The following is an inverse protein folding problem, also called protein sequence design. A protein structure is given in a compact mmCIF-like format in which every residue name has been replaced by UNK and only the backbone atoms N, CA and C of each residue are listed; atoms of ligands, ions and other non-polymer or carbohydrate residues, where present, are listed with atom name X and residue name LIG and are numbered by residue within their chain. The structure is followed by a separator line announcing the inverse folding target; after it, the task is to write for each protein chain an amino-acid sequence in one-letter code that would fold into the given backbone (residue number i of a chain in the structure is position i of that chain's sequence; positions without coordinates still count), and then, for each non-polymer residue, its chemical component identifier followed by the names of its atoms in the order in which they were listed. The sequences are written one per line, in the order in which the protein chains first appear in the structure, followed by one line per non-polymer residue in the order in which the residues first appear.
data_IF_291739439474
#
_entry.id   IF_291739439474
#
_cell.length_a   1.000
_cell.length_b   1.000
_cell.length_c   1.000
_cell.angle_alpha   90.00
_cell.angle_beta   90.00
_cell.angle_gamma   90.00
#
_symmetry.space_group_name_H-M   'P 1'
#
loop_
_entity.id
_entity.type
_entity.pdbx_description
1 polymer ?
#
# COMPACT_ATOMS: atom_id res chain seq x y z
N UNK A 1 -36.29 -6.21 10.76
CA UNK A 1 -35.00 -5.88 10.59
C UNK A 1 -34.25 -5.25 11.73
N UNK A 2 -33.64 -5.84 12.73
CA UNK A 2 -33.13 -4.87 13.50
C UNK A 2 -31.95 -4.05 13.48
N UNK A 3 -31.83 -2.56 13.43
CA UNK A 3 -30.63 -1.79 12.89
C UNK A 3 -29.22 -1.85 13.85
N UNK A 4 -28.72 -2.99 14.41
CA UNK A 4 -27.99 -3.04 15.71
C UNK A 4 -26.75 -3.56 15.17
N UNK A 5 -26.47 -3.85 13.47
CA UNK A 5 -25.11 -4.21 13.22
C UNK A 5 -24.05 -4.01 12.39
N UNK A 6 -24.68 -2.74 11.83
CA UNK A 6 -23.70 -1.59 10.58
C UNK A 6 -23.08 -0.73 11.00
N UNK A 7 -22.38 -0.53 12.37
CA UNK A 7 -21.54 0.45 13.08
C UNK A 7 -19.85 0.18 13.07
N UNK A 8 -19.28 -1.31 12.44
CA UNK A 8 -18.15 -1.19 12.34
C UNK A 8 -17.31 -0.71 10.81
N UNK A 9 -16.65 0.27 10.18
CA UNK A 9 -16.21 0.58 8.93
C UNK A 9 -14.61 0.13 8.96
N UNK A 10 -14.90 -0.43 8.01
CA UNK A 10 -13.62 -1.09 7.12
C UNK A 10 -12.76 0.55 6.67
N UNK A 11 -11.54 1.00 7.73
CA UNK A 11 -10.85 2.41 7.35
C UNK A 11 -9.51 2.22 7.27
N UNK A 12 -8.83 0.73 7.23
CA UNK A 12 -7.62 0.66 6.51
C UNK A 12 -7.47 -0.95 6.71
N UNK A 13 -6.54 -1.40 5.86
CA UNK A 13 -5.97 -2.37 5.56
C UNK A 13 -3.99 -2.00 5.36
N UNK A 14 -3.26 -2.55 6.39
CA UNK A 14 -2.14 -2.22 6.11
C UNK A 14 -1.19 -3.20 6.91
N UNK A 15 0.07 -2.94 6.78
CA UNK A 15 1.89 -3.24 7.46
C UNK A 15 1.49 -2.22 8.50
N UNK A 16 1.88 -2.91 9.43
CA UNK A 16 2.63 -2.51 11.08
C UNK A 16 3.87 -3.56 10.78
N UNK A 17 4.87 -2.59 11.64
CA UNK A 17 6.30 -2.69 12.26
C UNK A 17 6.69 -2.92 13.23
N UNK A 18 6.81 -3.38 13.84
CA UNK A 18 7.72 -4.12 15.06
C UNK A 18 9.16 -3.47 15.47
N UNK A 19 9.26 -2.24 16.34
CA UNK A 19 10.64 -1.90 16.00
C UNK A 19 11.70 -2.29 16.94
N UNK A 20 10.96 -3.35 18.27
CA UNK A 20 11.91 -4.25 19.01
C UNK A 20 12.54 -5.54 18.33
N UNK A 21 11.93 -6.18 17.50
CA UNK A 21 12.17 -6.89 16.39
C UNK A 21 12.43 -6.60 15.32
N UNK A 22 12.29 -5.83 14.51
CA UNK A 22 12.29 -5.21 12.96
C UNK A 22 11.28 -6.47 12.36
N UNK A 23 10.08 -6.71 13.18
CA UNK A 23 9.31 -7.35 12.34
C UNK A 23 7.72 -7.21 12.04
N UNK A 24 7.24 -7.76 10.40
CA UNK A 24 6.13 -6.68 9.73
C UNK A 24 5.14 -7.44 9.66
N UNK A 25 4.12 -7.07 9.97
CA UNK A 25 2.89 -7.94 9.96
C UNK A 25 1.46 -7.18 9.73
N UNK A 26 0.60 -8.32 9.04
CA UNK A 26 -0.45 -7.41 8.01
C UNK A 26 -1.70 -6.97 9.24
N UNK A 27 -2.50 -6.20 8.82
CA UNK A 27 -3.60 -6.25 9.81
C UNK A 27 -4.46 -5.30 9.21
N UNK A 28 -5.56 -5.32 9.70
CA UNK A 28 -6.90 -4.44 9.06
C UNK A 28 -7.38 -3.33 10.76
N UNK A 29 -7.93 -2.05 9.97
CA UNK A 29 -8.04 -1.58 10.94
C UNK A 29 -9.36 -1.15 10.72
N UNK A 30 -10.36 -1.52 11.79
CA UNK A 30 -12.21 -1.48 11.90
C UNK A 30 -11.96 -0.26 12.82
N UNK A 31 -13.22 0.87 12.61
CA UNK A 31 -13.46 1.83 13.01
C UNK A 31 -15.35 1.61 13.78
N UNK A 32 -15.47 1.71 15.16
CA UNK A 32 -16.71 1.09 16.04
C UNK A 32 -17.18 2.63 15.83
N UNK A 33 -18.04 2.80 15.80
CA UNK A 33 -19.16 3.99 15.64
C UNK A 33 -19.59 4.54 16.72
N UNK A 34 -20.36 2.96 17.57
CA UNK A 34 -20.79 3.31 18.72
C UNK A 34 -19.95 3.50 20.30
N UNK A 35 -19.21 2.69 19.98
CA UNK A 35 -18.03 2.90 20.82
C UNK A 35 -16.68 4.15 20.57
N UNK A 36 -16.81 4.54 19.26
CA UNK A 36 -15.67 5.52 19.02
C UNK A 36 -14.20 5.51 19.00
N UNK A 37 -14.03 3.96 18.85
CA UNK A 37 -12.71 3.29 19.11
C UNK A 37 -12.28 3.13 17.38
N UNK A 38 -10.84 3.00 17.67
CA UNK A 38 -10.58 2.27 16.70
C UNK A 38 -10.27 0.37 17.31
N UNK A 39 -10.57 -0.48 16.47
CA UNK A 39 -10.06 -2.00 16.51
C UNK A 39 -9.10 -2.59 16.01
N UNK A 40 -7.62 -2.92 15.91
CA UNK A 40 -6.83 -3.37 15.46
C UNK A 40 -6.97 -4.68 14.84
N UNK A 41 -6.81 -5.51 13.70
CA UNK A 41 -7.52 -7.10 13.69
C UNK A 41 -6.03 -7.45 13.00
N UNK A 42 -5.37 -8.51 14.14
CA UNK A 42 -4.29 -9.25 13.15
C UNK A 42 -4.75 -10.26 11.83
N UNK A 43 -4.46 -10.07 10.74
CA UNK A 43 -4.24 -10.77 9.52
C UNK A 43 -3.96 -12.10 9.43
N UNK A 44 -3.29 -12.23 10.01
CA UNK A 44 -2.08 -13.53 9.91
C UNK A 44 -3.21 -15.23 10.36
N UNK A 45 -3.48 -15.85 9.81
CA UNK A 45 -4.43 -16.96 9.79
C UNK A 45 -5.65 -15.95 10.28
N UNK A 46 -5.79 -15.28 9.73
CA UNK A 46 -7.76 -14.71 9.79
C UNK A 46 -8.63 -15.22 9.11
N UNK A 47 -9.27 -15.73 9.19
CA UNK A 47 -10.58 -15.89 8.49
C UNK A 47 -12.04 -15.00 8.43
N UNK A 48 -11.46 -14.23 7.39
CA UNK A 48 -13.18 -13.24 7.02
C UNK A 48 -13.96 -14.15 6.77
N UNK A 49 -15.45 -13.19 7.20
CA UNK A 49 -16.48 -13.96 7.47
C UNK A 49 -17.41 -12.86 6.88
N UNK A 50 -17.09 -11.44 6.17
CA UNK A 50 -18.28 -10.45 6.56
C UNK A 50 -19.23 -10.50 4.97
N UNK A 51 -20.14 -9.81 5.16
CA UNK A 51 -20.72 -9.50 4.21
C UNK A 51 -20.55 -7.34 4.81
N UNK A 52 -20.43 -7.29 3.76
CA UNK A 52 -20.47 -5.54 3.59
C UNK A 52 -21.86 -4.49 3.11
N UNK A 53 -21.78 -3.62 3.37
CA UNK A 53 -22.09 -2.28 2.50
C UNK A 53 -21.90 -2.69 1.15
N UNK A 54 -23.03 -2.20 -0.11
CA UNK A 54 -22.74 -2.05 -1.35
C UNK A 54 -22.29 -0.65 -1.54
N UNK A 55 -22.23 0.35 -0.89
CA UNK A 55 -21.87 2.08 -1.08
C UNK A 55 -20.66 2.23 -0.38
N UNK A 56 -19.60 2.44 -0.76
CA UNK A 56 -18.56 2.91 0.02
C UNK A 56 -18.60 4.38 0.95
N UNK A 57 -18.29 4.16 2.22
CA UNK A 57 -18.02 5.77 2.72
C UNK A 57 -16.74 5.98 3.19
N UNK A 58 -16.66 7.70 3.52
CA UNK A 58 -15.28 8.23 3.73
C UNK A 58 -14.94 7.52 5.12
N UNK A 59 -13.98 7.06 4.57
CA UNK A 59 -12.90 6.36 5.93
C UNK A 59 -12.27 7.64 7.31
N UNK A 60 -12.55 8.72 6.98
CA UNK A 60 -12.67 9.79 8.20
C UNK A 60 -10.96 10.18 7.58
N UNK A 61 -10.26 10.74 8.25
CA UNK A 61 -8.99 11.49 8.29
C UNK A 61 -7.76 11.55 9.26
N UNK A 62 -6.53 11.65 8.99
CA UNK A 62 -5.51 11.55 10.56
C UNK A 62 -5.12 13.21 10.77
N UNK A 63 -5.07 13.51 11.37
CA UNK A 63 -4.53 15.22 11.86
C UNK A 63 -3.29 14.82 12.67
N UNK A 64 -3.00 15.98 13.55
CA UNK A 64 -1.92 16.08 14.48
C UNK A 64 -2.07 14.93 15.73
N UNK A 65 -3.43 15.07 16.30
CA UNK A 65 -3.84 14.16 17.42
C UNK A 65 -4.71 13.11 17.01
N UNK A 66 -4.59 12.38 15.92
CA UNK A 66 -4.85 10.74 15.59
C UNK A 66 -6.06 10.71 13.89
N UNK A 67 -6.28 9.72 14.68
CA UNK A 67 -7.26 9.41 13.42
C UNK A 67 -8.83 10.07 14.24
N UNK A 68 -9.77 10.90 12.97
CA UNK A 68 -10.91 11.52 13.02
C UNK A 68 -11.83 10.62 11.97
N UNK A 69 -13.13 9.75 12.26
CA UNK A 69 -14.33 9.93 11.50
C UNK A 69 -14.40 10.98 10.49
N UNK A 70 -15.19 10.23 9.62
CA UNK A 70 -15.86 11.24 9.12
C UNK A 70 -17.30 11.92 9.41
N UNK A 71 -16.79 13.36 9.74
CA UNK A 71 -18.50 13.68 10.40
C UNK A 71 -19.84 13.92 9.78
N UNK A 72 -19.41 13.76 8.51
CA UNK A 72 -20.14 13.80 7.84
C UNK A 72 -20.76 12.17 6.93
N UNK A 73 -20.38 11.21 7.08
CA UNK A 73 -20.32 10.13 6.52
C UNK A 73 -20.31 9.64 5.03
N UNK A 74 -19.48 10.96 4.37
CA UNK A 74 -20.08 10.96 3.37
C UNK A 74 -19.90 9.30 2.09
N UNK A 75 -20.76 9.05 1.26
CA UNK A 75 -20.43 8.15 0.25
C UNK A 75 -19.62 8.61 -0.63
N UNK A 76 -18.62 7.57 -0.87
CA UNK A 76 -17.81 8.05 -1.83
C UNK A 76 -18.14 7.14 -3.26
N UNK A 77 -18.06 8.13 -4.36
CA UNK A 77 -18.56 8.17 -5.44
C UNK A 77 -17.12 7.93 -6.71
N UNK A 78 -17.27 8.50 -7.51
CA UNK A 78 -16.36 8.06 -8.47
C UNK A 78 -14.73 8.88 -8.83
N UNK A 79 -15.73 10.09 -8.34
CA UNK A 79 -14.94 11.46 -8.25
C UNK A 79 -13.92 11.74 -7.34
N UNK A 80 -14.33 10.50 -5.55
CA UNK A 80 -13.71 10.60 -4.01
C UNK A 80 -13.42 9.28 -3.99
N UNK A 81 -12.28 8.76 -4.61
CA UNK A 81 -11.96 7.06 -4.81
C UNK A 81 -11.43 7.05 -3.28
N UNK A 82 -10.98 7.53 -2.38
CA UNK A 82 -10.27 7.27 -0.57
C UNK A 82 -11.09 8.24 0.06
N UNK A 83 -11.66 9.28 -0.24
CA UNK A 83 -11.83 10.32 0.99
C UNK A 83 -12.89 11.45 0.21
N UNK A 84 -13.48 11.76 0.88
CA UNK A 84 -14.34 12.53 0.83
C UNK A 84 -13.69 14.17 0.70
N UNK A 85 -13.92 15.38 -0.03
CA UNK A 85 -13.23 16.48 -0.19
C UNK A 85 -12.76 17.00 1.26
N UNK A 86 -14.15 17.61 2.16
CA UNK A 86 -13.88 17.66 3.78
C UNK A 86 -12.65 16.82 4.04
N UNK A 87 -12.52 15.81 4.47
CA UNK A 87 -11.41 15.04 5.07
C UNK A 87 -10.26 14.79 4.02
N UNK A 88 -10.28 15.33 3.26
CA UNK A 88 -9.05 15.09 1.90
C UNK A 88 -8.37 16.77 2.33
N UNK A 89 -9.46 18.13 2.22
CA UNK A 89 -8.88 19.09 2.36
C UNK A 89 -8.46 19.05 3.89
N UNK A 90 -9.03 18.47 4.89
CA UNK A 90 -8.29 18.82 6.30
C UNK A 90 -7.14 17.85 6.24
N UNK A 91 -6.49 16.80 5.76
CA UNK A 91 -5.44 16.33 5.60
C UNK A 91 -4.35 16.87 4.75
N UNK A 92 -4.92 18.02 3.30
CA UNK A 92 -4.02 18.48 2.96
C UNK A 92 -2.94 18.06 1.90
N UNK A 93 -2.85 16.63 1.84
CA UNK A 93 -2.02 15.59 1.10
C UNK A 93 -2.03 16.05 -0.86
N UNK A 94 -3.18 16.22 -0.70
CA UNK A 94 -3.33 16.54 -2.57
C UNK A 94 -2.89 17.99 -2.76
N UNK A 95 -3.27 18.65 -1.60
CA UNK A 95 -3.21 20.01 -2.12
C UNK A 95 -1.32 20.28 -2.26
N UNK A 96 -0.68 19.80 -1.16
CA UNK A 96 0.61 19.98 -1.27
C UNK A 96 1.20 19.20 -2.19
N UNK A 97 0.97 18.25 -2.34
CA UNK A 97 1.57 16.91 -3.52
C UNK A 97 1.58 17.12 -4.77
N UNK A 98 -0.27 17.54 -5.07
CA UNK A 98 -0.14 17.14 -6.40
C UNK A 98 -0.75 18.29 -6.96
N UNK A 99 -1.12 19.29 -6.30
CA UNK A 99 -1.35 20.97 -6.95
C UNK A 99 -0.24 22.15 -6.80
N UNK A 100 0.90 21.32 -6.04
CA UNK A 100 1.79 22.83 -5.42
C UNK A 100 0.74 23.68 -4.88
N UNK A 101 0.08 23.55 -4.09
CA UNK A 101 -1.05 24.55 -3.23
C UNK A 101 -0.01 24.77 -2.01
N UNK A 102 -0.92 25.77 -1.42
CA UNK A 102 -0.33 26.34 -0.10
C UNK A 102 -0.54 25.21 0.69
N UNK A 103 0.78 24.18 1.19
CA UNK A 103 0.61 23.53 2.72
C UNK A 103 -0.10 23.73 3.52
N UNK A 104 -1.76 23.20 4.11
CA UNK A 104 -2.66 23.59 5.70
C UNK A 104 -1.53 23.04 6.76
N UNK A 105 -2.01 23.97 7.88
CA UNK A 105 -0.97 23.58 9.20
C UNK A 105 0.12 22.27 9.01
N UNK A 106 -1.44 20.95 9.16
CA UNK A 106 -1.11 19.50 9.62
C UNK A 106 -0.09 18.93 8.16
N UNK A 107 0.07 19.78 7.07
CA UNK A 107 1.02 19.32 6.08
C UNK A 107 1.92 20.19 6.12
N UNK A 108 2.21 21.33 6.59
CA UNK A 108 3.52 21.67 6.78
C UNK A 108 4.31 21.74 8.13
N UNK A 109 3.38 20.79 9.30
CA UNK A 109 4.21 20.09 10.47
C UNK A 109 4.82 19.03 9.78
N UNK A 110 3.71 18.14 9.06
CA UNK A 110 4.25 17.04 8.05
C UNK A 110 5.84 17.08 7.65
N UNK A 111 5.50 17.59 6.85
CA UNK A 111 6.55 18.20 5.56
C UNK A 111 8.31 18.98 6.20
N UNK A 112 7.97 19.47 7.79
CA UNK A 112 8.94 19.53 8.62
C UNK A 112 9.49 18.32 8.74
N UNK A 113 8.97 16.76 8.92
CA UNK A 113 9.61 16.33 9.47
C UNK A 113 10.55 15.80 8.52
N UNK A 114 11.92 14.80 9.12
CA UNK A 114 13.14 14.27 8.90
C UNK A 114 12.05 13.37 7.49
N UNK A 115 12.47 13.53 6.57
CA UNK A 115 12.10 12.08 5.33
C UNK A 115 13.13 11.85 4.12
N UNK A 116 12.85 10.09 4.03
CA UNK A 116 14.18 9.66 3.43
C UNK A 116 13.71 9.57 2.08
N UNK A 117 14.51 9.35 0.92
CA UNK A 117 14.75 8.88 -0.02
C UNK A 117 15.39 7.45 -0.16
N UNK A 118 14.64 7.15 -0.84
CA UNK A 118 14.71 5.18 -0.79
C UNK A 118 14.90 4.55 -2.43
N UNK A 119 15.63 3.74 -2.46
CA UNK A 119 15.60 3.13 -3.74
C UNK A 119 14.85 1.57 -3.38
N UNK A 120 14.29 1.31 -3.79
CA UNK A 120 13.29 0.05 -4.45
C UNK A 120 13.37 -0.83 -5.24
N UNK A 121 13.59 -1.87 -5.19
CA UNK A 121 13.51 -3.00 -5.77
C UNK A 121 11.99 -3.71 -5.88
N UNK A 122 11.73 -4.26 -7.48
CA UNK A 122 10.69 -5.21 -7.52
C UNK A 122 10.56 -5.80 -8.59
N UNK A 123 10.32 -6.85 -8.78
CA UNK A 123 10.82 -8.17 -9.41
C UNK A 123 9.91 -7.56 -10.97
N UNK A 124 10.52 -8.13 -12.09
CA UNK A 124 12.11 -8.09 -12.65
C UNK A 124 12.44 -7.17 -12.68
N UNK A 125 13.78 -6.64 -11.85
CA UNK A 125 14.72 -5.98 -11.85
C UNK A 125 14.59 -4.64 -12.12
N UNK A 126 13.20 -4.30 -11.39
CA UNK A 126 12.67 -2.52 -11.34
C UNK A 126 13.07 -1.96 -10.31
N UNK A 127 13.67 -0.55 -10.57
CA UNK A 127 14.28 -0.31 -9.59
C UNK A 127 13.50 0.93 -9.45
N UNK A 128 12.79 1.50 -8.25
CA UNK A 128 11.74 2.74 -8.14
C UNK A 128 12.84 3.94 -6.87
N UNK A 129 12.43 4.72 -7.59
CA UNK A 129 13.20 5.80 -6.47
C UNK A 129 11.60 6.26 -5.67
N UNK A 130 11.90 6.71 -4.15
CA UNK A 130 10.58 6.89 -3.55
C UNK A 130 10.81 7.71 -2.37
N UNK A 131 10.14 8.82 -2.10
CA UNK A 131 9.95 8.97 -0.74
C UNK A 131 9.09 8.80 0.62
N UNK A 132 9.46 8.65 1.79
CA UNK A 132 8.95 8.25 2.99
C UNK A 132 9.07 9.07 4.52
N UNK A 133 8.28 9.58 5.27
CA UNK A 133 8.30 10.49 5.89
C UNK A 133 8.84 9.34 6.88
N UNK A 134 9.42 10.11 8.35
CA UNK A 134 10.15 9.52 9.27
C UNK A 134 9.55 8.11 9.93
N UNK A 135 7.87 8.83 10.43
CA UNK A 135 6.81 7.82 11.18
C UNK A 135 6.95 6.58 10.23
N UNK A 136 6.95 6.80 8.80
CA UNK A 136 6.80 5.47 7.40
C UNK A 136 7.88 4.98 7.47
N UNK A 137 8.90 5.52 7.52
CA UNK A 137 9.85 5.27 6.18
C UNK A 137 10.06 3.42 6.30
N UNK A 138 9.46 2.25 7.69
CA UNK A 138 9.52 1.37 7.62
C UNK A 138 8.87 0.49 6.59
N UNK A 139 7.68 1.48 7.00
CA UNK A 139 6.20 0.96 6.33
C UNK A 139 5.94 1.21 5.02
N UNK A 140 6.37 2.02 4.50
CA UNK A 140 5.90 3.02 3.01
C UNK A 140 6.86 2.01 2.06
N UNK A 141 7.67 1.48 2.01
CA UNK A 141 8.30 0.35 1.30
C UNK A 141 7.53 -0.79 1.20
N UNK A 142 7.47 -1.73 1.61
CA UNK A 142 6.12 -2.71 1.85
C UNK A 142 4.49 -2.51 1.32
N UNK A 143 4.35 -1.33 1.94
CA UNK A 143 3.01 -0.93 1.50
C UNK A 143 3.15 -0.60 -0.41
N UNK A 144 4.22 -0.65 -0.71
CA UNK A 144 4.05 0.01 -2.11
C UNK A 144 4.64 -1.84 -2.71
N UNK A 145 4.49 -2.57 -2.09
CA UNK A 145 5.06 -4.28 -2.49
C UNK A 145 6.20 -4.44 -2.45
N UNK A 146 7.06 -3.47 -2.23
CA UNK A 146 8.85 -2.99 -2.44
C UNK A 146 9.28 -4.60 -1.62
N UNK A 147 10.24 -5.25 -2.48
CA UNK A 147 10.91 -6.66 -2.04
C UNK A 147 11.84 -6.27 -1.33
N UNK A 148 13.06 -5.31 -1.43
CA UNK A 148 14.23 -4.94 -1.17
C UNK A 148 14.23 -3.45 -1.63
N UNK A 149 14.51 -2.59 -0.48
CA UNK A 149 15.13 -1.03 -0.09
C UNK A 149 16.33 -0.43 0.13
N UNK A 150 16.79 0.36 0.07
CA UNK A 150 17.64 0.91 0.44
C UNK A 150 17.27 2.79 0.46
N UNK A 151 17.67 3.28 2.14
CA UNK A 151 17.82 4.98 2.09
C UNK A 151 18.87 5.08 1.52
N UNK A 152 18.77 5.92 0.61
CA UNK A 152 19.88 6.88 0.08
C UNK A 152 20.12 8.53 0.45
N UNK A 153 19.13 8.82 0.72
CA UNK A 153 19.14 10.28 1.09
C UNK A 153 18.40 10.87 2.29
N UNK A 154 18.51 11.59 3.26
CA UNK A 154 17.61 12.52 4.18
C UNK A 154 17.96 13.81 4.05
N UNK A 155 16.16 14.74 4.32
CA UNK A 155 16.26 15.70 4.36
C UNK A 155 14.73 16.48 4.83
N UNK A 156 14.51 17.55 5.10
CA UNK A 156 13.05 18.17 5.13
C UNK A 156 11.99 17.59 4.14
N UNK A 157 11.09 17.00 3.77
CA UNK A 157 9.66 16.68 2.95
C UNK A 157 9.60 17.79 2.17
N UNK A 158 10.35 19.12 2.22
CA UNK A 158 10.13 20.03 0.89
C UNK A 158 11.08 19.80 -0.16
N UNK A 159 12.38 19.44 0.75
CA UNK A 159 13.74 19.21 -0.29
C UNK A 159 13.70 17.54 -0.76
N UNK A 160 13.09 17.38 0.21
CA UNK A 160 13.28 15.62 -0.53
C UNK A 160 12.72 15.47 -1.52
N UNK A 161 11.14 16.28 -1.80
CA UNK A 161 10.69 15.78 -3.23
C UNK A 161 11.05 16.30 -4.87
N UNK A 162 11.90 17.40 -4.32
CA UNK A 162 12.62 17.91 -5.15
C UNK A 162 14.29 17.23 -6.07
N UNK A 163 14.90 16.39 -5.03
CA UNK A 163 15.70 15.33 -4.75
C UNK A 163 14.63 14.13 -5.63
N UNK A 164 13.97 13.74 -5.23
CA UNK A 164 13.19 12.45 -5.92
C UNK A 164 12.72 12.45 -7.25
N UNK A 165 12.33 13.98 -7.35
CA UNK A 165 12.46 14.30 -9.28
C UNK A 165 13.35 15.04 -9.68
N UNK A 166 14.24 15.00 -9.22
CA UNK A 166 15.42 15.24 -9.89
C UNK A 166 16.77 14.09 -9.88
N UNK A 167 16.56 13.04 -9.41
CA UNK A 167 17.21 11.98 -9.60
C UNK A 167 16.67 11.01 -10.52
N UNK A 168 14.82 11.31 -10.70
CA UNK A 168 14.17 10.57 -11.54
C UNK A 168 14.29 11.22 -13.04
N UNK A 169 14.42 12.09 -13.05
CA UNK A 169 14.46 12.94 -14.21
C UNK A 169 16.07 12.50 -14.82
N UNK A 170 17.22 13.05 -14.15
CA UNK A 170 18.47 12.73 -14.64
C UNK A 170 19.48 11.48 -14.58
N UNK A 171 18.98 10.65 -13.90
CA UNK A 171 19.26 9.29 -13.74
C UNK A 171 18.63 7.87 -14.41
N UNK A 172 17.16 8.40 -14.81
CA UNK A 172 16.10 7.72 -15.29
C UNK A 172 15.77 6.75 -14.45
N UNK A 173 15.46 6.86 -13.23
CA UNK A 173 15.21 5.72 -12.08
C UNK A 173 13.51 6.42 -11.85
N UNK A 174 12.79 5.04 -12.16
CA UNK A 174 11.45 5.64 -12.29
C UNK A 174 10.63 5.98 -11.02
N UNK A 175 9.95 6.88 -10.96
CA UNK A 175 8.94 7.45 -9.30
C UNK A 175 8.22 6.32 -9.09
N UNK A 176 7.40 5.18 -10.35
CA UNK A 176 6.18 4.56 -9.61
C UNK A 176 6.48 3.10 -10.26
N UNK A 177 5.90 1.62 -10.13
CA UNK A 177 5.78 0.52 -10.32
C UNK A 177 4.07 0.53 -10.50
N UNK A 178 4.01 0.37 -11.58
CA UNK A 178 2.52 -0.20 -11.82
C UNK A 178 1.77 -1.48 -10.98
N UNK A 179 0.60 -1.25 -10.70
CA UNK A 179 -0.19 -2.02 -9.45
C UNK A 179 -0.26 -3.72 -10.76
N UNK A 180 -0.67 -3.06 -11.95
CA UNK A 180 -0.91 -4.37 -12.53
C UNK A 180 0.45 -5.50 -13.23
N UNK A 181 1.37 -4.51 -12.49
CA UNK A 181 2.86 -5.06 -13.08
C UNK A 181 3.23 -5.81 -11.98
N UNK A 182 3.25 -4.87 -10.64
CA UNK A 182 3.32 -5.65 -9.19
C UNK A 182 2.13 -7.01 -8.96
N UNK A 183 1.29 -6.90 -9.40
CA UNK A 183 -0.01 -7.88 -9.61
C UNK A 183 0.41 -9.24 -10.60
N UNK A 184 1.26 -9.15 -11.71
CA UNK A 184 1.52 -9.90 -12.74
C UNK A 184 2.85 -10.99 -11.94
N UNK A 185 3.84 -10.27 -11.04
CA UNK A 185 4.68 -10.71 -10.44
C UNK A 185 4.73 -11.24 -8.66
N UNK A 186 3.41 -11.28 -8.24
CA UNK A 186 3.04 -11.70 -7.11
C UNK A 186 3.78 -12.89 -6.47
N UNK A 187 4.07 -14.06 -7.53
CA UNK A 187 4.21 -15.38 -7.43
C UNK A 187 5.93 -15.10 -7.26
N UNK A 188 6.57 -14.45 -7.80
CA UNK A 188 8.15 -14.30 -8.21
C UNK A 188 8.69 -13.41 -7.13
N UNK A 189 9.79 -14.71 -6.54
CA UNK A 189 10.52 -14.20 -5.48
C UNK A 189 11.78 -14.04 -5.84
N UNK A 190 12.54 -13.22 -5.13
CA UNK A 190 13.62 -12.31 -5.99
C UNK A 190 14.96 -12.88 -5.64
N UNK A 191 15.87 -12.33 -6.78
CA UNK A 191 17.36 -13.05 -6.14
C UNK A 191 18.03 -12.04 -5.28
N UNK A 192 17.98 -12.26 -4.08
CA UNK A 192 18.56 -11.20 -3.06
C UNK A 192 19.89 -10.40 -3.57
N UNK A 193 21.19 -11.34 -4.03
CA UNK A 193 22.40 -10.75 -4.66
C UNK A 193 22.19 -9.73 -5.85
N UNK A 194 20.81 -10.30 -6.72
CA UNK A 194 20.91 -9.42 -7.75
C UNK A 194 20.19 -8.60 -7.17
N UNK A 195 19.12 -8.25 -6.50
CA UNK A 195 18.54 -6.78 -6.20
C UNK A 195 19.66 -6.10 -5.30
N UNK A 196 20.36 -6.84 -4.35
CA UNK A 196 21.26 -5.75 -3.75
C UNK A 196 22.18 -5.05 -4.48
N UNK A 197 22.82 -5.80 -5.48
CA UNK A 197 23.87 -5.23 -6.71
C UNK A 197 23.20 -4.19 -7.84
N UNK A 198 21.85 -4.89 -7.88
CA UNK A 198 20.80 -3.14 -8.88
C UNK A 198 21.30 -1.50 -7.62
N UNK A 199 20.60 -2.40 -6.72
CA UNK A 199 20.11 -1.17 -5.74
C UNK A 199 21.92 -0.70 -5.41
N UNK A 200 22.63 -1.60 -5.25
CA UNK A 200 23.60 -0.54 -5.07
C UNK A 200 24.63 0.26 -5.82
N UNK A 201 24.20 -0.33 -6.92
CA UNK A 201 24.81 0.13 -8.50
C UNK A 201 24.46 1.24 -9.19
N UNK A 202 23.01 1.51 -8.70
CA UNK A 202 21.66 3.17 -8.90
C UNK A 202 22.43 3.39 -7.58
N UNK A 203 22.74 3.30 -6.33
CA UNK A 203 22.94 4.26 -5.16
C UNK A 203 24.21 4.82 -5.78
N UNK A 204 25.19 4.31 -6.31
CA UNK A 204 26.72 4.71 -6.27
C UNK A 204 26.70 5.40 -7.36
N UNK A 205 25.75 5.48 -8.78
CA UNK A 205 25.58 6.69 -9.61
C UNK A 205 24.95 7.55 -8.63
N UNK A 206 24.07 7.86 -8.36
CA UNK A 206 23.39 8.91 -7.45
C UNK A 206 24.38 9.62 -6.30
N UNK A 207 25.29 8.39 -5.79
CA UNK A 207 26.29 9.47 -4.68
C UNK A 207 27.14 10.12 -5.42
N UNK A 208 28.24 9.54 -6.53
CA UNK A 208 28.78 9.87 -7.34
C UNK A 208 28.52 11.43 -8.12
N UNK A 209 27.16 11.08 -8.74
CA UNK A 209 26.08 12.38 -9.32
C UNK A 209 26.31 13.79 -8.44
N UNK A 210 26.20 13.53 -6.81
CA UNK A 210 25.79 14.65 -5.92
C UNK A 210 26.67 14.88 -4.66
N UNK A 211 27.57 13.97 -4.78
CA UNK A 211 28.73 14.24 -3.40
C UNK A 211 29.02 15.73 -3.86
N UNK A 212 29.33 15.95 -4.61
CA UNK A 212 29.74 17.40 -4.66
C UNK A 212 28.62 18.39 -4.98
N UNK A 213 27.56 18.03 -4.79
CA UNK A 213 26.33 19.15 -5.32
C UNK A 213 26.50 20.24 -4.27
N UNK A 214 26.26 21.32 -4.56
CA UNK A 214 25.85 22.55 -3.86
C UNK A 214 24.57 22.61 -2.76
N UNK A 215 23.74 21.20 -3.35
CA UNK A 215 22.19 21.54 -2.74
C UNK A 215 22.04 20.06 -1.87
N UNK A 216 22.49 19.11 -3.27
CA UNK A 216 22.23 17.99 -2.44
C UNK A 216 23.50 17.37 -1.54
N UNK A 217 24.42 17.02 -1.69
CA UNK A 217 26.07 16.48 -1.09
C UNK A 217 25.67 16.55 0.29
N UNK A 218 25.21 17.27 0.80
CA UNK A 218 24.51 17.36 2.62
C UNK A 218 23.09 16.46 2.86
N UNK A 219 22.62 16.38 2.11
CA UNK A 219 21.09 14.87 1.64
C UNK A 219 21.32 13.78 1.74
N UNK A 220 22.85 13.39 0.99
CA UNK A 220 23.29 11.98 0.67
C UNK A 220 23.75 10.81 1.95
N UNK A 221 22.89 10.17 1.87
CA UNK A 221 23.43 8.92 2.84
C UNK A 221 24.92 8.28 2.68
N UNK A 222 25.91 8.46 3.22
CA UNK A 222 26.77 7.67 2.77
C UNK A 222 27.00 6.27 2.96
N UNK A 223 26.41 5.65 3.75
CA UNK A 223 26.58 4.32 3.95
C UNK A 223 24.94 3.78 4.52
N UNK A 224 24.56 3.37 3.33
CA UNK A 224 22.93 3.35 2.73
C UNK A 224 22.64 2.00 3.53
N UNK A 225 21.43 2.09 4.27
CA UNK A 225 20.86 0.66 5.03
C UNK A 225 20.29 0.04 3.72
N UNK A 226 20.19 -1.04 3.72
CA UNK A 226 19.43 -1.99 3.06
C UNK A 226 18.34 -2.88 4.00
N UNK A 227 17.45 -2.86 3.53
CA UNK A 227 16.01 -3.97 4.18
C UNK A 227 15.80 -4.84 3.29
N UNK A 228 15.73 -6.15 3.65
CA UNK A 228 15.15 -6.87 2.48
C UNK A 228 13.84 -7.30 3.17
N UNK A 229 12.65 -7.47 2.41
CA UNK A 229 11.29 -7.42 2.49
C UNK A 229 10.62 -8.82 2.27
N UNK A 230 11.49 -9.34 1.41
CA UNK A 230 11.26 -11.04 0.92
C UNK A 230 10.62 -12.02 2.14
N UNK A 231 11.08 -11.54 3.21
CA UNK A 231 10.99 -12.47 4.13
C UNK A 231 9.78 -12.66 4.84
N UNK A 232 9.48 -11.31 4.82
CA UNK A 232 7.94 -10.71 5.55
C UNK A 232 6.42 -10.96 4.42
N UNK A 233 7.28 -10.83 3.14
CA UNK A 233 6.11 -10.59 2.17
C UNK A 233 5.72 -12.50 2.02
N UNK A 234 4.46 -12.88 1.55
CA UNK A 234 4.15 -13.80 1.00
C UNK A 234 3.77 -14.33 -0.18
N UNK A 235 4.00 -15.20 -1.06
CA UNK A 235 4.66 -14.93 -2.74
C UNK A 235 3.51 -16.68 -2.81
N UNK A 236 1.99 -15.97 -3.23
CA UNK A 236 1.23 -17.35 -3.52
C UNK A 236 2.08 -18.37 -4.36
N UNK A 237 1.77 -19.44 -4.43
CA UNK A 237 2.25 -20.74 -5.10
C UNK A 237 1.32 -20.93 -6.51
N UNK A 238 -0.08 -20.64 -5.93
CA UNK A 238 -1.15 -20.80 -7.20
C UNK A 238 -1.74 -19.20 -8.10
N UNK A 239 -2.06 -19.49 -8.77
CA UNK A 239 -2.80 -18.74 -9.96
C UNK A 239 -3.52 -17.36 -9.01
N UNK A 240 -3.73 -16.54 -8.68
CA UNK A 240 -4.40 -15.40 -7.82
C UNK A 240 -5.13 -14.62 -8.95
N UNK A 241 -6.70 -15.02 -8.94
CA UNK A 241 -7.71 -14.15 -9.78
C UNK A 241 -8.38 -12.99 -8.64
N UNK A 242 -8.39 -11.58 -9.54
CA UNK A 242 -8.94 -10.67 -9.29
C UNK A 242 -10.38 -11.16 -9.00
N UNK A 243 -11.21 -10.36 -7.88
CA UNK A 243 -12.57 -10.64 -7.63
C UNK A 243 -13.24 -9.55 -9.04
N UNK A 244 -14.39 -10.14 -9.18
CA UNK A 244 -15.24 -8.70 -9.82
C UNK A 244 -15.99 -7.84 -8.88
N UNK A 245 -15.63 -6.74 -9.61
CA UNK A 245 -16.01 -5.92 -8.70
C UNK A 245 -17.37 -5.67 -8.18
N UNK A 246 -18.68 -6.13 -9.19
CA UNK A 246 -19.85 -6.54 -8.21
C UNK A 246 -20.02 -7.57 -7.06
N UNK A 247 -18.58 -8.21 -6.86
CA UNK A 247 -18.88 -9.10 -6.00
C UNK A 247 -18.30 -8.83 -4.46
N UNK A 248 -17.93 -7.61 -4.77
CA UNK A 248 -16.74 -7.01 -3.16
C UNK A 248 -17.86 -6.31 -2.16
N UNK A 249 -18.84 -7.27 -2.18
CA UNK A 249 -19.83 -6.88 -0.86
C UNK A 249 -19.78 -7.88 -0.02
N UNK A 250 -18.65 -8.77 -0.07
CA UNK A 250 -17.97 -9.83 0.59
C UNK A 250 -16.70 -10.16 0.91
N UNK A 251 -16.49 -10.21 1.67
CA UNK A 251 -15.15 -10.28 2.21
C UNK A 251 -15.25 -12.15 3.34
N UNK A 252 -15.15 -12.76 2.21
CA UNK A 252 -14.95 -14.41 2.72
C UNK A 252 -13.97 -15.29 2.60
N UNK A 253 -13.33 -15.72 3.39
CA UNK A 253 -12.26 -16.60 3.27
C UNK A 253 -10.89 -16.42 4.19
N UNK A 254 -9.85 -16.78 3.94
CA UNK A 254 -8.92 -17.26 4.84
C UNK A 254 -7.67 -16.13 4.15
N UNK A 255 -7.59 -15.10 5.01
CA UNK A 255 -6.74 -14.00 4.34
C UNK A 255 -4.86 -14.94 4.12
N UNK A 256 -4.63 -14.78 2.94
CA UNK A 256 -3.46 -15.07 2.72
C UNK A 256 -2.22 -14.14 2.79
N UNK A 257 -2.47 -13.32 2.09
CA UNK A 257 -1.13 -11.93 2.07
C UNK A 257 -1.66 -10.50 1.67
N UNK A 258 -0.96 -9.46 1.47
CA UNK A 258 -0.89 -8.12 1.22
C UNK A 258 -0.15 -8.29 0.32
N UNK A 259 -0.46 -7.81 -0.84
CA UNK A 259 0.48 -7.53 -1.85
C UNK A 259 0.58 -5.91 -2.33
N UNK A 260 1.17 -5.09 -2.55
CA UNK A 260 0.99 -3.53 -2.77
C UNK A 260 -0.55 -3.35 -2.06
N UNK A 261 -1.64 -3.06 -3.18
CA UNK A 261 -2.85 -2.60 -2.91
C UNK A 261 -4.13 -3.87 -3.09
N UNK A 262 -3.20 -4.72 -2.95
CA UNK A 262 -4.29 -5.84 -3.12
C UNK A 262 -4.00 -6.81 -1.82
N UNK A 263 -5.36 -7.07 -0.98
CA UNK A 263 -5.55 -8.06 -0.32
C UNK A 263 -6.02 -9.32 -0.71
N UNK A 264 -5.13 -10.56 -0.71
CA UNK A 264 -5.24 -11.89 -1.00
C UNK A 264 -5.92 -12.86 -0.26
N UNK A 265 -6.36 -13.38 -0.41
CA UNK A 265 -7.42 -14.61 0.42
C UNK A 265 -7.93 -15.90 -0.17
N UNK A 266 -8.31 -16.96 0.37
CA UNK A 266 -8.08 -18.32 0.24
C UNK A 266 -10.05 -18.07 0.13
N UNK A 267 -10.53 -18.76 -0.64
CA UNK A 267 -11.54 -19.40 -0.96
C UNK A 267 -12.44 -20.13 -1.80
N UNK A 268 -12.38 -21.25 -1.06
CA UNK A 268 -12.75 -22.53 -1.90
C UNK A 268 -11.99 -23.31 -2.74
N UNK A 269 -10.60 -23.22 -2.10
CA UNK A 269 -9.52 -23.75 -2.56
C UNK A 269 -8.69 -22.47 -3.90
N UNK A 270 -9.26 -21.59 -4.15
CA UNK A 270 -8.93 -20.56 -4.85
C UNK A 270 -8.24 -19.38 -4.37
N UNK A 271 -7.16 -18.94 -4.50
CA UNK A 271 -6.55 -17.76 -4.06
C UNK A 271 -7.19 -16.57 -5.00
N UNK A 272 -7.87 -15.53 -4.15
CA UNK A 272 -8.53 -14.48 -4.74
C UNK A 272 -7.66 -13.00 -4.25
N UNK A 273 -8.08 -11.66 -4.95
CA UNK A 273 -7.70 -11.01 -4.44
C UNK A 273 -8.64 -9.66 -4.87
N UNK A 274 -8.74 -8.75 -3.82
CA UNK A 274 -9.60 -7.91 -3.16
C UNK A 274 -8.46 -6.49 -3.71
N UNK A 275 -8.64 -5.60 -4.61
CA UNK A 275 -8.20 -3.87 -4.57
C UNK A 275 -8.76 -3.18 -3.27
N UNK A 276 -7.76 -3.20 -2.44
CA UNK A 276 -8.49 -2.41 -0.94
C UNK A 276 -9.33 -1.27 -1.32
N UNK A 277 -8.84 -0.72 -2.11
CA UNK A 277 -9.29 0.49 -2.13
C UNK A 277 -10.92 0.44 -3.01
N UNK A 278 -11.70 -0.70 -3.08
CA UNK A 278 -12.71 -1.37 -2.83
C UNK A 278 -14.06 -1.98 -1.59
N UNK A 279 -12.96 -1.89 -0.61
CA UNK A 279 -13.24 -2.22 0.95
C UNK A 279 -13.46 -1.26 1.58
N UNK A 280 -11.72 -0.71 1.62
CA UNK A 280 -12.05 0.74 2.65
C UNK A 280 -13.27 1.92 2.39
N UNK A 281 -13.51 2.11 3.74
CA UNK A 281 -14.67 2.52 3.50
C UNK A 281 -15.97 2.02 3.64
N UNK A 282 -16.08 0.43 3.33
CA UNK A 282 -17.21 -0.47 3.52
C UNK A 282 -17.73 -0.47 4.74
N UNK A 283 -18.97 -0.42 5.19
CA UNK A 283 -19.06 -1.20 6.63
C UNK A 283 -19.62 -2.75 6.85
N UNK A 284 -19.14 -3.35 7.35
CA UNK A 284 -19.65 -4.57 7.85
C UNK A 284 -21.31 -4.74 8.49
N UNK A 285 -22.19 -5.50 7.30
CA UNK A 285 -23.93 -5.32 8.29
C UNK A 285 -23.76 -6.38 8.77
N UNK A 286 -23.01 -8.02 8.47
CA UNK A 286 -23.55 -8.58 9.04
C UNK A 286 -22.31 -10.09 8.71
N UNK A 287 -22.29 -11.04 9.58
CA UNK A 287 -21.28 -11.75 9.27
C UNK A 287 -21.79 -13.16 9.15
N UNK A 288 -20.94 -13.77 7.48
CA UNK A 288 -21.38 -15.04 6.85
C UNK A 288 -20.27 -15.85 7.01
N UNK A 289 -20.70 -16.94 6.66
CA UNK A 289 -19.17 -18.17 6.68
C UNK A 289 -19.44 -18.75 5.76
N UNK A 290 -19.79 -18.69 4.67
CA UNK A 290 -20.04 -19.27 3.15
C UNK A 290 -20.72 -18.43 2.32
N UNK A 291 -19.66 -17.89 1.12
CA UNK A 291 -20.06 -17.13 -0.19
C UNK A 291 -18.97 -17.88 -1.37
N UNK A 292 -19.60 -17.71 -2.49
CA UNK A 292 -19.13 -18.12 -3.38
C UNK A 292 -18.87 -16.86 -4.97
N UNK A 293 -17.55 -16.84 -5.33
CA UNK A 293 -16.83 -15.49 -5.43
C UNK A 293 -17.17 -15.41 -7.45
N UNK A 294 -17.36 -15.02 -8.12
CA UNK A 294 -17.24 -14.45 -9.43
C UNK A 294 -15.94 -13.96 -9.19
N UNK A 295 -15.36 -14.39 -10.14
CA UNK A 295 -13.63 -14.15 -10.49
C UNK A 295 -13.83 -13.43 -12.11
N UNK A 296 -12.75 -12.68 -12.38
CA UNK A 296 -12.26 -11.74 -13.23
C UNK A 296 -11.15 -13.08 -14.36
N UNK A 297 -11.15 -13.57 -15.45
CA UNK A 297 -11.39 -14.18 -16.31
C UNK A 297 -10.55 -15.35 -16.19
N UNK A 298 -11.68 -16.43 -15.95
CA UNK A 298 -11.16 -17.80 -15.92
C UNK A 298 -10.82 -18.43 -17.49
N UNK A 299 -9.69 -17.67 -18.23
CA UNK A 299 -9.16 -18.61 -19.31
C UNK A 299 -8.96 -20.25 -18.84
N UNK A 300 -10.05 -20.71 -19.42
CA UNK A 300 -10.56 -22.14 -19.06
C UNK A 300 -9.07 -22.87 -19.87
N UNK A 301 -7.71 -23.39 -18.98
CA UNK A 301 -6.79 -24.35 -19.56
C UNK A 301 -7.80 -25.56 -20.36
N UNK A 302 -8.77 -25.47 -20.86
CA UNK A 302 -8.89 -26.33 -22.04
C UNK A 302 -8.94 -26.25 -23.73
N UNK A 303 -7.90 -26.65 -24.32
CA UNK A 303 -7.81 -27.13 -25.51
C UNK A 303 -6.27 -26.35 -25.80
N UNK A 304 -5.02 -26.54 -26.05
CA UNK A 304 -4.76 -27.58 -27.16
C UNK A 304 -4.13 -28.20 -26.36
N UNK A 305 -4.74 -29.59 -26.46
CA UNK A 305 -3.42 -31.18 -26.76
C UNK A 305 -4.46 -31.88 -27.83
N UNK A 306 -3.72 -32.58 -28.97
CA UNK A 306 -4.82 -32.23 -30.03
C UNK A 306 -4.59 -31.32 -31.21
N UNK A 307 -3.66 -31.27 -31.65
CA UNK A 307 -3.50 -32.01 -33.32
C UNK A 307 -1.81 -32.64 -33.52
N UNK A 308 -1.20 -33.47 -33.06
CA UNK A 308 -0.50 -33.83 -34.07
C UNK A 308 -1.04 -34.68 -34.72
N UNK A 309 -0.79 -34.41 -36.09
CA UNK A 309 -0.94 -35.18 -38.14
C UNK A 309 0.34 -33.76 -38.40
#
# INVERSE_FOLDING_TARGET
MNETDTQKQIINISWKYNKNDGSYYPTMTLFDHASNEEQIIMLRNYNFNYMLTTERYCPGYHYLDGYHPCPYNNILNKDSYSQCFYCDKKQGFREAFLFQGQANEFMQEYLKQKHYIYLAYFEPGIIKVGTAAESRKYLRPIEQDALVYMFIAESDGFSIQDLEHTISKEIGITEAVNSSHKFRYLNQKPNIDKAKKLLMSNFDRIHDRYKGNEKFSSWIIEKPELVDLSGFVTYPEDEVYKVKNSEIDYLIGKFHAIRGRYTIFESNNTLLAIDERKIIGKYIKSYQDNYQYKVENKKSKHKDQLSMI
#
